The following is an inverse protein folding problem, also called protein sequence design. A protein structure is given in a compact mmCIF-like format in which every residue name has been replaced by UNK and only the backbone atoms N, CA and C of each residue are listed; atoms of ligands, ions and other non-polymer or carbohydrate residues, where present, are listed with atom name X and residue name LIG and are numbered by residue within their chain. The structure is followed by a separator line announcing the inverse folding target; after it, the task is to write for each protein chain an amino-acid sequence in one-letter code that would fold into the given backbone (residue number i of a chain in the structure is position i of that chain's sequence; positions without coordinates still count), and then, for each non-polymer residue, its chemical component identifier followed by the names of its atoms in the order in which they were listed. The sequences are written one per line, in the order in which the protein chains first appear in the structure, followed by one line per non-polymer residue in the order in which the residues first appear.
data_IF_570224636555
#
_entry.id   IF_570224636555
#
_cell.length_a   1.000
_cell.length_b   1.000
_cell.length_c   1.000
_cell.angle_alpha   90.00
_cell.angle_beta   90.00
_cell.angle_gamma   90.00
#
_symmetry.space_group_name_H-M   'P 1'
#
loop_
_entity.id
_entity.type
_entity.pdbx_description
1 polymer ?
#
# COMPACT_ATOMS: atom_id res chain seq x y z
N UNK A 1 -22.71 74.36 35.96
CA UNK A 1 -21.49 75.19 35.23
C UNK A 1 -20.50 74.52 33.73
N UNK A 2 -21.28 74.89 33.07
CA UNK A 2 -20.58 74.76 31.44
C UNK A 2 -20.00 73.54 31.03
N UNK A 3 -20.07 72.78 29.59
CA UNK A 3 -20.49 73.20 28.31
C UNK A 3 -19.79 71.92 27.84
N UNK A 4 -20.96 71.09 26.96
CA UNK A 4 -21.19 71.53 25.27
C UNK A 4 -20.26 70.94 24.43
N UNK A 5 -20.40 69.76 22.97
CA UNK A 5 -20.07 69.93 22.03
C UNK A 5 -19.14 68.98 21.94
N UNK A 6 -19.03 68.40 21.09
CA UNK A 6 -19.67 67.39 19.75
C UNK A 6 -18.45 67.81 18.69
N UNK A 7 -17.84 66.73 18.36
CA UNK A 7 -17.71 66.49 16.71
C UNK A 7 -17.49 65.50 15.72
N UNK A 8 -18.38 65.45 14.64
CA UNK A 8 -18.32 63.78 14.09
C UNK A 8 -16.64 63.34 12.76
N UNK A 9 -16.77 62.37 12.49
CA UNK A 9 -15.83 62.62 10.97
C UNK A 9 -14.65 62.13 10.79
N UNK A 10 -13.87 61.26 10.35
CA UNK A 10 -13.90 60.96 8.86
C UNK A 10 -13.25 59.57 8.61
N UNK A 11 -14.21 59.36 7.61
CA UNK A 11 -13.98 58.05 6.78
C UNK A 11 -13.04 58.60 5.51
N UNK A 12 -11.95 57.62 5.46
CA UNK A 12 -11.05 57.98 4.75
C UNK A 12 -10.88 56.47 3.29
N UNK A 13 -11.31 56.12 2.34
CA UNK A 13 -10.83 55.19 1.66
C UNK A 13 -9.58 55.11 1.08
N UNK A 14 -8.93 53.96 0.90
CA UNK A 14 -7.76 53.85 -0.13
C UNK A 14 -7.90 52.09 -0.25
N UNK A 15 -7.76 51.69 -1.21
CA UNK A 15 -7.76 50.63 -1.56
C UNK A 15 -6.84 49.76 -2.17
N UNK A 16 -6.87 48.07 -2.20
CA UNK A 16 -6.33 47.83 -2.90
C UNK A 16 -5.06 46.87 -2.59
N UNK A 17 -4.75 46.20 -2.17
CA UNK A 17 -3.82 44.79 -2.53
C UNK A 17 -3.65 43.49 -1.53
N UNK A 18 -3.60 42.31 -2.28
CA UNK A 18 -2.45 41.03 -1.12
C UNK A 18 -3.94 40.08 -0.56
N UNK A 19 -4.50 39.74 -1.61
CA UNK A 19 -5.01 38.23 -1.64
C UNK A 19 -3.78 37.25 -2.48
N UNK A 20 -3.02 36.63 -1.33
CA UNK A 20 -2.15 35.48 -1.42
C UNK A 20 -1.27 35.53 -0.35
N UNK A 21 -1.57 34.67 0.98
CA UNK A 21 -1.04 34.06 1.96
C UNK A 21 -1.42 32.63 2.52
N UNK A 22 -1.96 31.88 1.91
CA UNK A 22 -2.67 30.92 2.48
C UNK A 22 -2.67 29.73 1.82
N UNK A 23 -1.87 29.29 0.62
CA UNK A 23 -1.63 28.56 -0.43
C UNK A 23 -0.33 27.72 -0.34
N UNK A 24 0.49 28.32 0.64
CA UNK A 24 1.95 28.08 0.20
C UNK A 24 2.89 27.11 1.61
N UNK A 25 2.03 27.86 2.72
CA UNK A 25 2.32 26.95 3.72
C UNK A 25 2.24 24.85 3.92
N UNK A 26 1.25 24.44 2.67
CA UNK A 26 1.13 23.51 2.84
C UNK A 26 1.78 22.48 1.79
N UNK A 27 2.40 23.09 0.91
CA UNK A 27 3.23 22.58 -0.40
C UNK A 27 4.95 22.34 0.33
N UNK A 28 5.07 22.92 1.22
CA UNK A 28 6.63 23.00 1.95
C UNK A 28 6.45 21.70 3.29
N UNK A 29 5.39 21.29 3.93
CA UNK A 29 5.68 20.40 4.71
C UNK A 29 5.60 18.97 3.95
N UNK A 30 4.53 18.96 3.04
CA UNK A 30 4.77 17.74 2.22
C UNK A 30 6.31 17.35 1.88
N UNK A 31 7.11 18.55 1.27
CA UNK A 31 8.34 18.12 0.78
C UNK A 31 9.26 17.82 1.59
N UNK A 32 9.04 18.62 3.33
CA UNK A 32 10.04 18.19 4.31
C UNK A 32 9.71 17.20 5.07
N UNK A 33 8.66 16.32 4.75
CA UNK A 33 8.26 15.19 5.42
C UNK A 33 8.95 14.06 4.76
N UNK A 34 8.94 14.16 3.20
CA UNK A 34 9.97 12.83 2.48
C UNK A 34 11.01 13.19 2.51
N UNK A 35 11.53 14.78 2.70
CA UNK A 35 13.32 14.47 2.71
C UNK A 35 13.79 14.16 3.89
N UNK A 36 13.01 14.53 5.05
CA UNK A 36 13.39 13.91 6.51
C UNK A 36 13.48 11.66 6.23
N UNK A 37 12.41 11.82 5.28
CA UNK A 37 12.32 10.27 5.54
C UNK A 37 13.61 9.42 4.60
N UNK A 38 14.13 10.23 3.57
CA UNK A 38 15.16 9.96 3.21
C UNK A 38 16.63 10.04 3.53
N UNK A 39 17.02 10.79 3.90
CA UNK A 39 17.88 11.44 5.32
C UNK A 39 18.37 10.18 6.65
N UNK A 40 17.23 9.48 6.72
CA UNK A 40 17.32 8.57 7.77
C UNK A 40 17.73 7.17 7.29
N UNK A 41 17.40 6.80 5.85
CA UNK A 41 17.78 5.71 4.81
C UNK A 41 19.03 5.46 4.45
N UNK A 42 19.93 6.58 4.55
CA UNK A 42 21.15 6.53 4.10
C UNK A 42 22.24 6.42 5.30
N UNK A 43 21.76 6.07 6.51
CA UNK A 43 22.91 5.87 7.82
C UNK A 43 22.74 4.53 7.70
N UNK A 44 22.34 3.80 7.31
CA UNK A 44 21.99 2.28 7.71
C UNK A 44 22.48 1.06 6.83
N UNK A 45 22.73 1.34 5.95
CA UNK A 45 23.50 0.26 4.63
C UNK A 45 25.41 -0.08 4.78
N UNK A 46 25.28 -0.37 5.83
CA UNK A 46 27.17 -0.93 6.00
C UNK A 46 27.13 -2.04 5.18
N UNK A 47 27.68 -2.42 4.24
CA UNK A 47 27.52 -3.80 3.15
C UNK A 47 28.26 -4.64 3.89
N UNK A 48 27.71 -6.20 4.33
CA UNK A 48 28.41 -7.09 4.23
C UNK A 48 27.44 -7.97 5.49
N UNK A 49 26.87 -9.33 4.69
CA UNK A 49 26.08 -10.17 5.33
C UNK A 49 24.19 -9.70 5.40
N UNK A 50 23.99 -9.08 4.44
CA UNK A 50 22.74 -8.07 4.65
C UNK A 50 21.46 -8.60 3.65
N UNK A 51 21.92 -10.18 3.45
CA UNK A 51 20.95 -10.65 2.19
C UNK A 51 19.48 -11.02 2.45
N UNK A 52 19.23 -11.20 3.89
CA UNK A 52 17.90 -11.08 4.45
C UNK A 52 17.79 -10.51 6.10
N UNK A 53 18.04 -9.24 6.18
CA UNK A 53 17.83 -8.85 7.45
C UNK A 53 16.22 -8.34 7.71
N UNK A 54 15.47 -8.54 6.36
CA UNK A 54 13.91 -8.17 6.39
C UNK A 54 13.09 -9.65 6.69
N UNK A 55 13.91 -10.96 6.46
CA UNK A 55 13.51 -12.29 7.12
C UNK A 55 13.64 -12.11 8.54
N UNK A 56 13.90 -11.76 9.12
CA UNK A 56 14.20 -11.10 10.53
C UNK A 56 12.57 -10.84 11.45
N UNK A 57 12.08 -10.49 10.59
CA UNK A 57 10.07 -9.70 11.53
C UNK A 57 9.51 -10.81 11.61
N UNK A 58 8.52 -10.70 12.03
CA UNK A 58 7.91 -12.01 12.92
C UNK A 58 7.26 -12.70 11.72
N UNK A 59 6.52 -11.87 10.49
CA UNK A 59 6.33 -12.53 9.79
C UNK A 59 7.24 -13.37 8.54
N UNK A 60 7.35 -15.02 8.64
CA UNK A 60 7.66 -15.65 8.01
C UNK A 60 7.13 -15.54 6.42
N UNK A 61 7.48 -15.46 5.15
CA UNK A 61 7.20 -15.59 3.64
C UNK A 61 6.52 -16.73 3.62
N UNK A 62 5.82 -16.99 3.18
CA UNK A 62 4.76 -18.51 2.95
C UNK A 62 4.20 -18.42 1.35
N UNK A 63 4.29 -19.31 0.93
CA UNK A 63 3.21 -20.00 -0.36
C UNK A 63 2.01 -20.62 0.54
N UNK A 64 1.81 -20.86 1.76
CA UNK A 64 0.98 -21.74 2.35
C UNK A 64 0.02 -21.17 3.17
N UNK A 65 -0.25 -19.60 3.25
CA UNK A 65 -0.59 -18.63 4.50
C UNK A 65 -1.46 -17.75 3.71
N UNK A 66 -1.46 -17.92 2.36
CA UNK A 66 -2.99 -17.15 1.59
C UNK A 66 -2.93 -19.02 0.17
N UNK A 67 -3.83 -18.59 -0.48
CA UNK A 67 -4.09 -18.96 -1.79
C UNK A 67 -4.44 -18.28 -2.51
N UNK A 68 -4.02 -17.98 -3.71
CA UNK A 68 -4.78 -16.61 -4.96
C UNK A 68 -5.25 -18.31 -6.13
N UNK A 69 -6.74 -17.56 -6.54
CA UNK A 69 -7.71 -18.80 -7.06
C UNK A 69 -8.01 -17.89 -8.74
N UNK A 70 -8.01 -18.59 -9.65
CA UNK A 70 -9.09 -17.90 -10.87
C UNK A 70 -10.43 -17.77 -10.99
N UNK A 71 -10.67 -16.79 -11.35
CA UNK A 71 -12.09 -16.65 -11.55
C UNK A 71 -12.34 -17.86 -12.69
N UNK A 72 -13.94 -18.52 -12.52
CA UNK A 72 -14.12 -19.42 -13.57
C UNK A 72 -14.86 -18.80 -15.01
N UNK A 73 -14.45 -17.64 -15.10
CA UNK A 73 -14.47 -17.21 -16.60
C UNK A 73 -13.61 -16.08 -16.32
N UNK A 74 -12.53 -16.11 -17.44
CA UNK A 74 -11.34 -14.98 -17.18
C UNK A 74 -11.44 -13.75 -17.84
N UNK A 75 -12.84 -13.98 -18.57
CA UNK A 75 -13.52 -12.47 -18.78
C UNK A 75 -13.86 -11.33 -17.62
N UNK A 76 -14.03 -11.89 -16.62
CA UNK A 76 -14.34 -11.22 -15.61
C UNK A 76 -13.48 -10.42 -15.31
N UNK A 77 -11.87 -10.53 -15.02
CA UNK A 77 -10.52 -10.03 -15.30
C UNK A 77 -10.39 -9.01 -15.87
N UNK A 78 -11.04 -8.29 -17.25
CA UNK A 78 -10.98 -7.50 -18.18
C UNK A 78 -11.90 -6.32 -17.36
N UNK A 79 -12.39 -6.53 -16.31
CA UNK A 79 -13.38 -5.44 -16.06
C UNK A 79 -13.19 -5.04 -14.25
N UNK A 80 -11.93 -5.99 -13.87
CA UNK A 80 -11.39 -5.47 -12.38
C UNK A 80 -10.53 -5.28 -12.53
N UNK A 81 -9.93 -4.20 -11.01
CA UNK A 81 -8.93 -3.65 -11.33
C UNK A 81 -8.07 -5.04 -10.24
N UNK A 82 -6.76 -4.35 -10.09
CA UNK A 82 -5.99 -5.70 -9.73
C UNK A 82 -6.13 -5.68 -7.89
N UNK A 83 -6.45 -4.59 -6.92
CA UNK A 83 -7.36 -4.68 -5.86
C UNK A 83 -8.20 -5.58 -5.68
N UNK A 84 -9.15 -5.41 -6.59
CA UNK A 84 -10.99 -6.28 -6.36
C UNK A 84 -10.24 -7.23 -6.56
N UNK A 85 -9.49 -7.71 -7.70
CA UNK A 85 -8.99 -9.16 -8.12
C UNK A 85 -8.86 -10.32 -6.76
N UNK A 86 -7.10 -9.40 -5.52
CA UNK A 86 -6.79 -9.87 -4.74
C UNK A 86 -7.99 -9.67 -3.45
N UNK A 87 -8.46 -9.20 -3.57
CA UNK A 87 -9.61 -9.13 -2.20
C UNK A 87 -10.29 -10.23 -2.45
N UNK A 88 -10.93 -10.30 -3.90
CA UNK A 88 -12.36 -11.10 -3.93
C UNK A 88 -11.72 -12.72 -4.77
N UNK A 89 -10.46 -13.00 -4.87
CA UNK A 89 -10.04 -14.38 -5.01
C UNK A 89 -8.33 -14.51 -4.42
N UNK A 90 -8.78 -14.04 -2.92
CA UNK A 90 -7.36 -14.68 -2.19
C UNK A 90 -8.12 -15.33 -0.88
N UNK A 91 -7.92 -16.25 -0.39
CA UNK A 91 -8.54 -17.14 0.45
C UNK A 91 -6.75 -16.86 1.35
N UNK A 92 -7.06 -16.45 2.26
CA UNK A 92 -6.14 -16.20 3.55
C UNK A 92 -6.73 -17.09 4.70
N UNK A 93 -5.79 -17.91 5.28
CA UNK A 93 -6.21 -18.99 6.33
C UNK A 93 -6.03 -17.65 7.78
N UNK A 94 -6.80 -18.32 8.81
CA UNK A 94 -7.25 -17.73 10.17
C UNK A 94 -5.95 -16.92 10.55
N UNK A 95 -5.10 -17.89 10.59
CA UNK A 95 -3.55 -17.29 11.70
C UNK A 95 -2.93 -16.11 10.99
N UNK A 96 -2.61 -16.12 9.71
CA UNK A 96 -2.57 -15.18 8.61
C UNK A 96 -3.55 -13.76 8.62
N UNK A 97 -4.56 -14.02 8.67
CA UNK A 97 -5.75 -12.77 9.11
C UNK A 97 -5.48 -11.95 10.74
N UNK A 98 -5.43 -13.52 11.60
CA UNK A 98 -5.01 -13.04 12.93
C UNK A 98 -3.98 -11.71 13.01
N UNK A 99 -2.46 -11.95 12.35
CA UNK A 99 -1.28 -11.25 12.12
C UNK A 99 -1.94 -10.10 11.35
N UNK A 100 -2.54 -10.10 10.52
CA UNK A 100 -2.90 -8.93 9.55
C UNK A 100 -3.33 -8.40 10.35
N UNK A 101 -4.55 -8.58 11.08
CA UNK A 101 -5.54 -7.86 11.98
C UNK A 101 -4.82 -7.07 12.91
N UNK A 102 -4.24 -7.66 13.43
CA UNK A 102 -3.11 -6.76 14.45
C UNK A 102 -2.30 -5.74 14.30
N UNK A 103 -1.73 -5.94 12.64
CA UNK A 103 -1.38 -4.90 12.02
C UNK A 103 -2.20 -3.75 11.70
N UNK A 104 -3.02 -4.04 11.20
CA UNK A 104 -4.10 -2.66 10.46
C UNK A 104 -4.61 -2.16 12.10
N UNK A 105 -5.23 -2.82 13.15
CA UNK A 105 -5.88 -2.23 14.51
C UNK A 105 -4.50 -1.34 15.04
N UNK A 106 -3.16 -2.05 14.98
CA UNK A 106 -2.74 -1.20 15.70
C UNK A 106 -2.02 0.24 14.53
N UNK A 107 -2.83 0.77 13.85
CA UNK A 107 -2.34 1.41 12.66
C UNK A 107 -3.69 2.52 12.44
N UNK A 108 -4.81 2.02 12.69
CA UNK A 108 -6.01 2.49 12.27
C UNK A 108 -6.41 2.88 13.65
N UNK A 109 -5.71 4.50 13.47
CA UNK A 109 -5.59 5.55 14.86
C UNK A 109 -6.86 5.94 15.17
N UNK A 110 -8.05 6.05 14.54
CA UNK A 110 -9.16 6.42 15.14
C UNK A 110 -10.34 5.54 14.82
N UNK A 111 -9.71 4.30 14.96
CA UNK A 111 -10.71 3.02 14.52
C UNK A 111 -11.85 2.85 14.07
N UNK A 112 -11.91 3.71 12.92
CA UNK A 112 -13.14 4.14 12.18
C UNK A 112 -13.14 2.99 11.20
N UNK A 113 -12.02 1.63 10.95
CA UNK A 113 -11.75 0.37 10.40
C UNK A 113 -11.91 0.38 9.12
N UNK A 114 -11.17 1.47 8.87
CA UNK A 114 -10.09 2.25 7.25
C UNK A 114 -8.87 2.51 7.97
N UNK A 115 -7.96 2.20 7.00
CA UNK A 115 -6.63 3.29 6.88
C UNK A 115 -6.77 3.76 5.93
N UNK A 116 -5.75 5.30 5.75
CA UNK A 116 -5.45 5.72 4.62
C UNK A 116 -3.96 5.38 3.82
N UNK A 117 -3.58 6.03 3.06
CA UNK A 117 -2.36 6.06 2.18
C UNK A 117 -1.30 5.69 3.29
N UNK A 118 -1.05 6.80 4.37
CA UNK A 118 0.32 6.83 5.20
C UNK A 118 -0.16 5.68 6.45
N UNK A 119 -1.25 5.45 7.08
CA UNK A 119 -1.61 4.34 7.77
C UNK A 119 -0.79 3.29 6.78
N UNK A 120 -1.63 2.59 5.84
CA UNK A 120 -1.13 1.89 5.03
C UNK A 120 0.78 1.69 4.84
N UNK A 121 1.22 2.25 4.61
CA UNK A 121 2.26 2.76 4.59
C UNK A 121 2.95 2.25 5.51
N UNK A 122 2.65 2.47 6.39
CA UNK A 122 3.31 2.53 8.31
C UNK A 122 2.75 1.28 8.42
N UNK A 123 1.43 0.26 8.07
CA UNK A 123 1.20 -0.76 8.50
C UNK A 123 1.81 -2.15 7.92
N UNK A 124 2.21 -2.08 6.55
CA UNK A 124 3.23 -2.66 6.01
C UNK A 124 4.51 -2.63 6.27
N UNK A 125 5.36 -1.32 6.66
CA UNK A 125 6.70 -1.86 7.01
C UNK A 125 7.03 -2.11 8.68
N UNK A 126 5.60 -1.75 9.47
CA UNK A 126 5.52 -2.73 10.71
C UNK A 126 4.85 -3.95 10.57
N UNK A 127 4.51 -4.67 9.71
CA UNK A 127 4.05 -6.00 9.59
C UNK A 127 5.41 -6.81 9.25
N UNK A 128 6.27 -6.44 8.40
CA UNK A 128 7.44 -6.72 8.28
C UNK A 128 8.69 -6.33 9.41
N UNK A 129 8.25 -5.29 10.26
CA UNK A 129 9.56 -5.05 11.07
C UNK A 129 10.28 -4.19 10.86
N UNK A 130 9.80 -3.18 10.13
CA UNK A 130 10.64 -1.73 9.42
C UNK A 130 11.65 -2.31 8.59
N UNK A 131 11.93 -4.04 8.10
CA UNK A 131 12.64 -3.95 6.76
C UNK A 131 13.16 -4.07 5.50
N UNK A 132 11.46 -4.04 5.41
CA UNK A 132 11.34 -3.08 3.59
C UNK A 132 11.18 -1.81 3.78
N UNK A 133 11.63 -1.31 2.70
CA UNK A 133 11.62 0.40 2.46
C UNK A 133 10.39 0.58 1.89
N UNK A 134 9.79 2.15 2.05
CA UNK A 134 8.48 3.14 1.62
C UNK A 134 8.60 2.70 0.01
N UNK A 135 9.75 2.53 -0.94
CA UNK A 135 10.05 2.47 -2.32
C UNK A 135 9.37 0.90 -2.37
N UNK A 136 9.54 -0.21 -1.88
CA UNK A 136 9.20 -0.94 -2.03
C UNK A 136 7.25 -1.51 -1.66
N UNK A 137 7.44 -0.99 -0.60
CA UNK A 137 5.63 -0.69 -0.42
C UNK A 137 5.40 0.14 -1.32
N UNK A 138 5.24 1.21 -1.77
CA UNK A 138 5.10 2.01 -3.29
C UNK A 138 5.01 1.35 -4.52
N UNK A 139 5.98 0.23 -4.34
CA UNK A 139 6.01 -0.73 -6.02
C UNK A 139 4.53 -1.71 -6.02
N UNK A 140 3.98 -2.58 -4.29
CA UNK A 140 3.15 -3.11 -4.62
C UNK A 140 1.98 -2.25 -4.39
N UNK A 141 1.81 -1.12 -4.02
CA UNK A 141 0.62 -0.34 -4.24
C UNK A 141 0.21 0.34 -5.47
N UNK A 142 1.51 0.41 -6.24
CA UNK A 142 1.32 0.87 -7.59
C UNK A 142 0.85 -0.64 -8.01
N UNK A 143 1.44 -1.60 -8.45
CA UNK A 143 1.01 -2.42 -9.41
C UNK A 143 -0.13 -2.87 -8.88
N UNK A 144 -0.94 -3.02 -7.12
CA UNK A 144 -2.35 -2.94 -6.79
C UNK A 144 -3.57 -1.52 -7.36
N UNK A 145 -2.40 -0.88 -8.36
CA UNK A 145 -3.54 0.13 -9.06
C UNK A 145 -4.31 0.97 -7.55
N UNK A 146 -3.28 1.01 -6.36
CA UNK A 146 -3.63 1.50 -5.20
C UNK A 146 -3.23 3.42 -5.29
N UNK A 147 -4.22 4.26 -5.59
CA UNK A 147 -3.72 5.55 -5.36
C UNK A 147 -3.35 6.15 -4.43
N UNK A 148 -2.42 7.04 -4.46
CA UNK A 148 -2.26 7.69 -3.23
C UNK A 148 -3.88 8.42 -1.69
N UNK A 149 -4.25 8.94 -3.09
CA UNK A 149 -5.14 9.70 -2.62
C UNK A 149 -6.24 8.71 -2.20
N UNK A 150 -6.25 7.25 -2.15
CA UNK A 150 -7.33 6.31 -1.95
C UNK A 150 -7.33 6.60 0.13
N UNK A 151 -8.44 6.98 0.16
CA UNK A 151 -9.23 7.06 1.79
C UNK A 151 -9.71 5.90 2.10
N UNK A 152 -9.77 4.50 1.81
CA UNK A 152 -11.15 3.96 2.52
C UNK A 152 -10.06 2.30 2.15
N UNK A 153 -8.91 2.18 2.55
CA UNK A 153 -8.71 0.82 2.82
C UNK A 153 -8.97 -0.07 4.05
N UNK A 154 -10.19 -0.80 3.26
CA UNK A 154 -10.51 -1.49 4.38
C UNK A 154 -10.35 -2.66 4.94
N UNK A 155 -10.50 -3.33 6.16
CA UNK A 155 -9.48 -4.54 6.74
C UNK A 155 -9.24 -5.56 5.65
N UNK A 156 -10.53 -5.91 4.59
CA UNK A 156 -10.50 -6.95 3.75
C UNK A 156 -9.07 -6.65 2.99
N UNK A 157 -9.39 -5.46 2.71
CA UNK A 157 -8.62 -4.81 1.25
C UNK A 157 -7.27 -5.32 1.77
N UNK A 158 -6.76 -4.69 3.08
CA UNK A 158 -5.26 -4.50 3.70
C UNK A 158 -5.01 -6.25 4.11
N UNK A 159 -6.34 -7.10 4.03
CA UNK A 159 -5.58 -8.38 4.29
C UNK A 159 -5.34 -9.16 2.98
N UNK A 160 -5.91 -8.20 1.99
CA UNK A 160 -5.29 -9.40 0.47
C UNK A 160 -4.15 -8.68 0.33
N UNK A 161 -3.63 -7.03 0.75
CA UNK A 161 -2.46 -6.09 0.01
C UNK A 161 -1.34 -7.21 0.69
N UNK A 162 -1.68 -7.16 1.89
CA UNK A 162 -0.45 -8.37 2.59
C UNK A 162 -0.18 -9.20 1.96
N UNK A 163 -1.38 -10.42 2.36
CA UNK A 163 -0.91 -11.77 1.34
C UNK A 163 -0.56 -11.36 0.02
N UNK A 164 -1.00 -10.39 -0.79
CA UNK A 164 0.06 -10.23 -2.14
C UNK A 164 1.34 -9.81 -1.90
N UNK A 165 1.35 -9.14 -1.13
CA UNK A 165 2.68 -8.57 -0.75
C UNK A 165 3.61 -9.46 0.13
N UNK A 166 3.18 -10.55 0.55
CA UNK A 166 4.29 -11.90 0.70
C UNK A 166 4.51 -12.80 -0.48
N UNK A 167 3.53 -12.70 -1.52
CA UNK A 167 3.86 -13.38 -2.55
C UNK A 167 5.17 -12.60 -3.62
N UNK A 168 4.48 -10.94 -3.89
CA UNK A 168 5.89 -10.17 -4.52
C UNK A 168 7.05 -10.61 -3.54
N UNK A 169 7.18 -10.13 -2.71
CA UNK A 169 8.35 -10.86 -1.95
C UNK A 169 9.11 -12.15 -1.76
N UNK A 170 8.44 -12.85 -1.95
CA UNK A 170 8.61 -14.35 -2.06
C UNK A 170 9.53 -14.32 -3.67
N UNK A 171 8.85 -14.15 -4.70
CA UNK A 171 8.91 -14.08 -5.82
C UNK A 171 10.48 -13.30 -6.46
N UNK A 172 10.41 -12.08 -5.43
CA UNK A 172 11.68 -11.35 -5.65
C UNK A 172 12.82 -11.90 -4.82
N UNK A 173 12.70 -12.57 -4.23
CA UNK A 173 14.10 -13.84 -2.75
C UNK A 173 14.26 -15.00 -3.97
N UNK A 174 13.56 -15.73 -4.23
CA UNK A 174 13.58 -17.14 -4.81
C UNK A 174 13.69 -16.82 -6.55
N UNK A 175 14.48 -16.26 -7.06
CA UNK A 175 14.78 -16.43 -8.51
C UNK A 175 15.78 -17.14 -8.32
N UNK A 176 16.13 -18.38 -8.49
CA UNK A 176 16.57 -19.34 -8.59
C UNK A 176 16.17 -20.31 -7.84
N UNK A 177 15.95 -20.60 -6.66
CA UNK A 177 16.60 -21.63 -5.61
C UNK A 177 14.59 -22.58 -5.61
N UNK A 178 14.41 -23.98 -5.74
CA UNK A 178 13.57 -24.50 -5.27
C UNK A 178 13.71 -25.35 -4.34
N UNK A 179 12.97 -25.13 -2.71
CA UNK A 179 12.74 -25.58 -1.86
C UNK A 179 11.40 -26.37 -2.20
N UNK A 180 11.13 -27.53 -0.91
CA UNK A 180 9.57 -28.36 -1.15
C UNK A 180 8.69 -27.20 -0.58
N UNK A 181 8.92 -26.33 0.12
CA UNK A 181 7.79 -25.14 1.15
C UNK A 181 7.89 -24.06 0.02
N UNK A 182 8.37 -24.11 -0.95
CA UNK A 182 8.45 -23.03 -2.50
C UNK A 182 7.54 -23.19 -3.60
N UNK A 183 6.56 -24.40 -3.13
CA UNK A 183 5.81 -25.37 -4.21
C UNK A 183 4.56 -24.23 -4.20
N UNK A 184 3.77 -24.42 -5.39
CA UNK A 184 2.47 -23.88 -5.37
C UNK A 184 1.76 -24.84 -4.89
N UNK A 185 0.36 -24.51 -3.94
CA UNK A 185 -0.81 -25.76 -3.51
C UNK A 185 -1.06 -26.18 -5.08
N UNK A 186 -1.29 -27.39 -5.19
CA UNK A 186 -1.65 -28.39 -5.94
C UNK A 186 -3.12 -27.78 -6.91
N UNK A 187 -3.88 -26.71 -6.13
CA UNK A 187 -4.85 -26.16 -6.48
C UNK A 187 -4.32 -24.85 -7.13
N UNK A 188 -3.26 -24.30 -6.75
CA UNK A 188 -2.63 -22.67 -7.36
C UNK A 188 -1.95 -23.31 -8.51
N UNK A 189 -1.53 -24.11 -8.69
CA UNK A 189 -0.93 -24.74 -9.43
C UNK A 189 -1.71 -25.39 -10.58
N UNK A 190 -3.08 -26.10 -10.28
CA UNK A 190 -4.15 -25.93 -11.24
C UNK A 190 -4.80 -24.89 -11.76
N UNK A 191 -5.09 -23.65 -10.82
CA UNK A 191 -6.01 -22.10 -11.50
C UNK A 191 -4.64 -21.80 -12.00
N UNK A 192 -3.16 -21.25 -11.71
CA UNK A 192 -2.14 -20.58 -12.22
C UNK A 192 -1.31 -21.46 -13.40
N UNK A 193 -1.60 -22.55 -13.61
CA UNK A 193 -1.01 -23.34 -15.05
C UNK A 193 -1.00 -23.14 -15.99
N UNK A 194 -0.35 -22.25 -16.68
CA UNK A 194 -0.90 -22.52 -18.58
C UNK A 194 -1.51 -21.33 -18.49
N UNK A 195 -1.06 -19.89 -17.36
CA UNK A 195 -2.16 -18.51 -17.67
C UNK A 195 -1.77 -18.27 -18.77
N UNK A 196 -0.68 -18.38 -19.15
CA UNK A 196 -0.61 -17.36 -20.86
C UNK A 196 -2.00 -17.96 -21.79
N UNK A 197 -2.42 -19.33 -21.65
CA UNK A 197 -3.39 -19.83 -23.13
C UNK A 197 -4.61 -19.76 -21.91
N UNK A 198 -4.75 -19.58 -20.97
CA UNK A 198 -6.00 -19.56 -19.92
C UNK A 198 -6.57 -17.63 -20.45
N UNK A 199 -5.42 -16.85 -20.34
CA UNK A 199 -5.90 -15.55 -20.84
C UNK A 199 -5.74 -14.86 -22.02
N UNK A 200 -5.54 -15.99 -22.98
CA UNK A 200 -5.77 -16.04 -24.37
C UNK A 200 -7.05 -15.28 -24.68
N UNK A 201 -7.17 -14.14 -25.53
CA UNK A 201 -8.40 -13.88 -25.99
C UNK A 201 -9.14 -13.12 -25.05
N UNK A 202 -8.64 -12.59 -23.96
CA UNK A 202 -9.02 -11.82 -22.91
C UNK A 202 -8.40 -10.62 -22.69
N UNK A 203 -9.00 -9.43 -22.87
CA UNK A 203 -8.60 -7.80 -22.84
C UNK A 203 -8.46 -7.84 -21.48
N UNK A 204 -7.19 -8.34 -20.97
CA UNK A 204 -6.59 -7.84 -19.21
C UNK A 204 -5.38 -6.95 -19.08
N UNK A 205 -5.77 -5.98 -17.95
CA UNK A 205 -4.87 -4.38 -17.71
C UNK A 205 -3.27 -5.65 -17.47
N UNK A 206 -2.15 -4.54 -18.47
CA UNK A 206 -1.41 -4.80 -17.97
C UNK A 206 -1.08 -5.18 -16.80
N UNK A 207 -1.70 -4.10 -15.37
CA UNK A 207 -1.05 -4.44 -14.40
C UNK A 207 -1.89 -5.55 -13.52
N UNK A 208 -2.60 -6.17 -14.09
CA UNK A 208 -3.24 -7.48 -13.71
C UNK A 208 -2.44 -8.69 -14.44
N UNK A 209 -2.36 -8.48 -14.81
CA UNK A 209 -1.34 -9.61 -16.00
C UNK A 209 0.38 -9.75 -14.89
N UNK A 210 0.71 -8.57 -14.85
CA UNK A 210 1.61 -8.27 -13.49
C UNK A 210 1.57 -9.32 -12.52
N UNK A 211 0.56 -8.65 -12.11
CA UNK A 211 -0.14 -9.55 -10.57
C UNK A 211 -0.30 -10.68 -11.07
N UNK A 212 -1.06 -10.86 -11.78
CA UNK A 212 -0.74 -12.66 -12.12
C UNK A 212 -0.10 -13.13 -12.28
N UNK A 213 1.42 -12.84 -12.99
CA UNK A 213 2.17 -13.50 -13.42
C UNK A 213 3.15 -13.73 -11.55
N UNK A 214 3.20 -12.54 -10.65
CA UNK A 214 3.89 -13.03 -9.32
C UNK A 214 3.21 -14.32 -8.72
N UNK A 215 1.88 -14.74 -8.67
CA UNK A 215 1.19 -15.48 -7.89
C UNK A 215 1.51 -17.07 -7.86
#
# INVERSE_FOLDING_TARGET
MREIDRTLSTISYSSATGLNDSLQASSFEGQKITENYEEEETKRTGFNSETRAWLQGPLSLTRKGCRFELPMDMKVLENMTPLEYISTYCRINNRRKTLFRHYFMKNDKDKDGHVNHRELLKAMRDLYAQSITVHQVNEILNMLDIAEKSKTITLNMFFAIAAFSERFFYSFLNGGTEDETTRRTVLEETDFGALKWKLEGCNVSDNMKSVLSIL
#
